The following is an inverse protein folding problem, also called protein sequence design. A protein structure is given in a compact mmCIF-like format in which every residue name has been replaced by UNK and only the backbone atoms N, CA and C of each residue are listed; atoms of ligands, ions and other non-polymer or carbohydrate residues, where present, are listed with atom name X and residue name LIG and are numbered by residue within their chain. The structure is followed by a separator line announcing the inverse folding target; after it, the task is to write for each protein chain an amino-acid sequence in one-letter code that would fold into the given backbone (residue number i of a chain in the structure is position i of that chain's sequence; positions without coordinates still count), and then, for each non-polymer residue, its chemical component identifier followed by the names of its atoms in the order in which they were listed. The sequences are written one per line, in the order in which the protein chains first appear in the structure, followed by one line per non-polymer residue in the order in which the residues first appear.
data_IF_659333378618
#
_entry.id   IF_659333378618
#
_cell.length_a   1.000
_cell.length_b   1.000
_cell.length_c   1.000
_cell.angle_alpha   90.00
_cell.angle_beta   90.00
_cell.angle_gamma   90.00
#
_symmetry.space_group_name_H-M   'P 1'
#
loop_
_entity.id
_entity.type
_entity.pdbx_description
1 polymer ?
#
# COMPACT_ATOMS: atom_id res chain seq x y z
N UNK A 1 15.46 -22.04 -16.21
CA UNK A 1 16.00 -22.33 -15.10
C UNK A 1 15.08 -22.40 -13.85
N UNK A 2 15.60 -23.72 -12.90
CA UNK A 2 14.39 -24.16 -12.09
C UNK A 2 15.58 -23.60 -10.56
N UNK A 3 15.53 -23.29 -9.43
CA UNK A 3 16.28 -23.68 -7.87
C UNK A 3 15.19 -23.67 -7.31
N UNK A 4 15.02 -24.67 -6.32
CA UNK A 4 13.99 -24.80 -5.32
C UNK A 4 14.45 -26.34 -4.77
N UNK A 5 13.55 -26.92 -3.91
CA UNK A 5 13.96 -28.00 -2.93
C UNK A 5 13.37 -29.16 -4.15
N UNK A 6 13.65 -30.25 -3.66
CA UNK A 6 13.53 -32.02 -4.08
C UNK A 6 13.47 -32.71 -2.76
N UNK A 7 12.66 -33.84 -3.12
CA UNK A 7 12.10 -34.45 -1.59
C UNK A 7 11.27 -34.08 -0.73
N UNK A 8 11.70 -34.62 0.48
CA UNK A 8 10.09 -34.28 1.71
C UNK A 8 11.10 -33.72 3.15
N UNK A 9 10.80 -32.92 3.33
CA UNK A 9 11.20 -32.16 4.80
C UNK A 9 10.81 -30.72 4.59
N UNK A 10 11.67 -29.97 5.77
CA UNK A 10 12.28 -28.48 5.48
C UNK A 10 12.45 -27.92 4.75
N UNK A 11 12.15 -26.65 4.29
CA UNK A 11 13.14 -26.01 3.25
C UNK A 11 14.50 -25.53 3.25
N UNK A 12 15.08 -26.63 2.12
CA UNK A 12 16.50 -26.30 2.34
C UNK A 12 16.96 -24.65 2.51
N UNK A 13 17.94 -24.47 3.62
CA UNK A 13 18.44 -23.15 3.76
C UNK A 13 19.48 -22.99 3.01
N UNK A 14 19.71 -21.38 2.63
CA UNK A 14 20.80 -20.78 2.29
C UNK A 14 21.00 -19.53 3.06
N UNK A 15 22.03 -19.72 4.05
CA UNK A 15 22.68 -18.56 4.45
C UNK A 15 23.36 -17.79 3.68
N UNK A 16 23.34 -16.38 3.44
CA UNK A 16 24.41 -15.26 3.14
C UNK A 16 25.83 -15.24 3.73
N UNK A 17 25.85 -15.86 4.88
CA UNK A 17 26.91 -15.72 5.90
C UNK A 17 27.75 -14.83 5.86
N UNK A 18 26.86 -13.52 5.72
CA UNK A 18 27.22 -11.97 6.11
C UNK A 18 27.59 -11.20 4.69
N UNK A 19 27.59 -11.94 3.59
CA UNK A 19 27.22 -10.99 2.56
C UNK A 19 26.72 -9.90 1.93
N UNK A 20 26.68 -9.63 0.76
CA UNK A 20 25.45 -8.48 0.45
C UNK A 20 24.66 -9.23 -0.37
N UNK A 21 24.96 -10.39 -0.95
CA UNK A 21 23.33 -11.15 -1.35
C UNK A 21 23.21 -12.59 -1.17
N UNK A 22 22.16 -13.54 -0.66
CA UNK A 22 22.26 -14.49 -0.22
C UNK A 22 21.86 -15.16 -1.58
N UNK A 23 20.93 -14.28 -2.17
CA UNK A 23 20.96 -15.35 -3.60
C UNK A 23 20.78 -14.28 -4.98
N UNK A 24 22.08 -14.07 -5.96
CA UNK A 24 21.94 -13.14 -6.84
C UNK A 24 21.50 -13.36 -8.10
N UNK A 25 20.56 -13.26 -8.66
CA UNK A 25 20.33 -13.47 -10.16
C UNK A 25 20.42 -12.63 -10.90
N UNK A 26 21.67 -12.70 -11.59
CA UNK A 26 22.27 -11.41 -12.69
C UNK A 26 22.34 -11.54 -13.57
N UNK A 27 21.63 -10.42 -14.62
CA UNK A 27 21.55 -10.99 -16.48
C UNK A 27 20.74 -12.01 -16.84
N UNK A 28 20.12 -13.09 -15.98
CA UNK A 28 19.00 -13.84 -16.17
C UNK A 28 17.82 -13.33 -17.09
N UNK A 29 17.27 -14.78 -16.99
CA UNK A 29 15.95 -14.46 -17.36
C UNK A 29 15.44 -15.92 -17.46
N UNK A 30 13.94 -15.85 -17.63
CA UNK A 30 13.13 -17.64 -17.07
C UNK A 30 13.94 -18.36 -16.38
N UNK A 31 13.86 -17.95 -15.02
CA UNK A 31 14.06 -17.92 -13.80
C UNK A 31 12.93 -18.19 -12.95
N UNK A 32 12.86 -19.39 -11.80
CA UNK A 32 11.82 -19.79 -10.77
C UNK A 32 12.52 -19.81 -10.16
N UNK A 33 12.79 -19.23 -8.31
CA UNK A 33 12.76 -19.79 -7.27
C UNK A 33 11.86 -20.22 -6.34
N UNK A 34 12.13 -20.91 -5.77
CA UNK A 34 10.89 -21.59 -5.44
C UNK A 34 11.18 -22.50 -3.90
N UNK A 35 10.71 -22.26 -2.95
CA UNK A 35 10.02 -23.58 -1.48
C UNK A 35 11.51 -23.52 -0.89
N UNK A 36 12.54 -22.13 -0.82
CA UNK A 36 13.53 -22.20 -0.48
C UNK A 36 13.41 -21.25 0.84
N UNK A 37 14.19 -21.90 2.35
CA UNK A 37 14.51 -20.72 3.49
C UNK A 37 15.88 -19.85 2.75
N UNK A 38 15.86 -18.49 3.62
CA UNK A 38 17.12 -17.40 3.07
C UNK A 38 17.09 -16.36 3.89
N UNK A 39 18.48 -16.34 4.11
CA UNK A 39 18.74 -15.54 5.56
C UNK A 39 19.85 -15.41 5.92
N UNK A 40 20.09 -14.05 6.02
CA UNK A 40 21.89 -13.23 6.16
C UNK A 40 21.96 -12.18 7.53
N UNK A 41 21.68 -12.72 8.63
CA UNK A 41 22.27 -12.05 9.80
C UNK A 41 23.63 -11.83 9.78
N UNK A 42 24.85 -12.93 9.33
CA UNK A 42 26.14 -12.16 9.37
C UNK A 42 26.80 -10.71 9.31
N UNK A 43 27.44 -9.96 10.13
CA UNK A 43 27.89 -9.28 9.51
C UNK A 43 26.65 -7.71 9.78
N UNK A 44 25.70 -7.47 10.70
CA UNK A 44 24.61 -6.88 10.79
C UNK A 44 24.79 -5.23 10.39
N UNK A 45 23.68 -4.48 9.81
CA UNK A 45 24.19 -3.14 9.56
C UNK A 45 25.13 -2.88 8.69
N UNK A 46 25.23 -3.82 7.60
CA UNK A 46 25.83 -3.94 5.86
C UNK A 46 24.90 -3.93 5.19
N UNK A 47 24.87 -3.36 3.40
CA UNK A 47 24.15 -3.70 3.23
C UNK A 47 23.79 -5.09 2.79
N UNK A 48 22.92 -5.13 2.49
CA UNK A 48 22.12 -7.12 2.36
C UNK A 48 20.99 -7.07 1.93
N UNK A 49 20.81 -7.80 1.25
CA UNK A 49 19.80 -8.94 0.09
C UNK A 49 19.64 -10.11 0.46
N UNK A 50 18.63 -10.28 0.67
CA UNK A 50 17.84 -11.94 0.70
C UNK A 50 18.19 -12.29 -0.84
N UNK A 51 17.05 -12.05 -1.70
CA UNK A 51 16.93 -12.53 -3.07
C UNK A 51 17.61 -11.10 -3.65
N UNK A 52 17.91 -10.94 -4.78
CA UNK A 52 18.54 -9.87 -5.78
C UNK A 52 18.22 -10.25 -7.01
N UNK A 53 17.09 -9.72 -7.64
CA UNK A 53 17.36 -10.15 -9.38
C UNK A 53 17.46 -8.88 -10.34
N UNK A 54 19.42 -8.88 -10.89
CA UNK A 54 19.62 -7.52 -11.22
C UNK A 54 19.42 -7.86 -12.43
N UNK A 55 18.96 -6.81 -13.43
CA UNK A 55 19.23 -6.65 -14.75
C UNK A 55 20.25 -5.43 -14.80
N UNK A 56 21.82 -5.65 -16.10
CA UNK A 56 22.42 -4.37 -16.32
C UNK A 56 22.94 -4.08 -17.46
N UNK A 57 22.30 -3.35 -17.96
CA UNK A 57 22.62 -3.06 -19.55
C UNK A 57 22.46 -4.33 -20.52
N UNK A 58 21.02 -4.88 -19.48
CA UNK A 58 20.85 -6.15 -20.12
C UNK A 58 19.88 -5.87 -21.41
N UNK A 59 18.77 -5.59 -21.60
CA UNK A 59 17.71 -5.12 -22.31
C UNK A 59 16.59 -5.67 -21.69
N UNK A 60 15.44 -6.19 -22.60
CA UNK A 60 14.23 -6.83 -21.34
C UNK A 60 14.84 -8.28 -21.07
N UNK A 61 14.67 -8.32 -19.33
CA UNK A 61 14.84 -9.60 -18.83
C UNK A 61 13.23 -9.95 -18.90
N UNK A 62 13.19 -11.26 -19.23
CA UNK A 62 11.84 -11.87 -18.98
C UNK A 62 11.71 -13.08 -17.91
N UNK A 63 10.40 -12.98 -17.59
CA UNK A 63 9.73 -14.37 -16.84
C UNK A 63 10.34 -14.47 -15.62
N UNK A 64 10.36 -14.30 -14.66
CA UNK A 64 10.45 -14.62 -13.05
C UNK A 64 9.57 -14.93 -12.06
N UNK A 65 9.90 -15.86 -11.42
CA UNK A 65 8.83 -16.33 -10.46
C UNK A 65 9.88 -16.33 -9.24
N UNK A 66 9.37 -15.96 -8.40
CA UNK A 66 9.98 -16.15 -7.05
C UNK A 66 8.61 -16.73 -6.18
N UNK A 67 8.46 -17.81 -5.57
CA UNK A 67 7.57 -18.29 -4.96
C UNK A 67 7.40 -19.31 -3.80
N UNK A 68 6.91 -19.05 -2.84
CA UNK A 68 7.14 -20.09 -1.46
C UNK A 68 8.24 -19.57 -0.69
N UNK A 69 8.52 -18.90 -0.64
CA UNK A 69 10.40 -18.34 -0.05
C UNK A 69 9.81 -18.05 1.34
N UNK A 70 10.82 -18.34 2.09
CA UNK A 70 10.87 -18.04 3.34
C UNK A 70 12.03 -17.06 4.14
N UNK A 71 11.98 -15.79 3.48
CA UNK A 71 12.94 -15.01 3.71
C UNK A 71 13.21 -14.32 4.47
N UNK A 72 14.12 -14.10 5.59
CA UNK A 72 14.44 -13.85 7.30
C UNK A 72 15.37 -13.94 7.80
N UNK A 73 15.58 -12.67 8.75
CA UNK A 73 16.90 -12.24 9.37
C UNK A 73 17.69 -11.65 8.70
N UNK A 74 17.49 -10.76 7.56
CA UNK A 74 18.14 -10.16 6.44
C UNK A 74 18.47 -8.88 6.88
N UNK A 75 19.36 -8.66 7.87
CA UNK A 75 20.19 -7.47 8.79
C UNK A 75 20.59 -6.37 8.18
N UNK A 76 20.38 -5.95 6.98
CA UNK A 76 20.61 -4.57 6.30
C UNK A 76 21.33 -3.68 7.21
N UNK A 77 21.47 -2.68 6.45
CA UNK A 77 21.86 -0.85 6.49
C UNK A 77 20.61 0.20 6.00
N UNK A 78 20.37 0.94 6.33
CA UNK A 78 19.30 1.51 6.19
C UNK A 78 19.77 2.74 4.69
N UNK A 79 20.35 1.42 3.64
CA UNK A 79 20.36 1.93 2.23
C UNK A 79 19.19 1.76 1.06
N UNK A 80 18.67 3.03 0.85
CA UNK A 80 17.68 2.48 -0.49
C UNK A 80 18.07 2.66 -1.80
N UNK A 81 17.71 2.16 -2.80
CA UNK A 81 17.98 2.28 -3.94
C UNK A 81 18.35 1.28 -4.71
N UNK A 82 18.84 1.35 -5.91
CA UNK A 82 19.25 -0.36 -6.59
C UNK A 82 20.43 -0.95 -6.28
N UNK A 83 20.69 -0.33 -5.47
CA UNK A 83 21.56 -1.18 -4.91
C UNK A 83 21.78 -0.85 -3.06
N UNK A 84 20.09 -0.66 -2.71
CA UNK A 84 19.74 -0.60 -1.46
C UNK A 84 19.25 -2.19 -0.47
N UNK A 85 19.40 -2.04 0.83
CA UNK A 85 19.17 -3.37 1.21
C UNK A 85 17.90 -3.94 1.40
N UNK A 86 17.37 -5.29 0.98
CA UNK A 86 16.15 -5.80 1.14
C UNK A 86 15.41 -7.17 1.24
N UNK A 87 14.62 -7.62 1.45
CA UNK A 87 14.42 -8.91 1.86
C UNK A 87 14.59 -9.43 0.09
N UNK A 88 13.62 -8.74 -0.64
CA UNK A 88 13.82 -9.11 -1.87
C UNK A 88 13.85 -7.51 -2.77
N UNK A 89 15.10 -7.77 -3.74
CA UNK A 89 15.11 -6.56 -4.89
C UNK A 89 15.33 -6.88 -6.13
N UNK A 90 14.26 -6.28 -6.87
CA UNK A 90 14.25 -6.24 -8.49
C UNK A 90 14.93 -4.65 -8.82
N UNK A 91 16.32 -5.13 -9.29
CA UNK A 91 17.24 -3.60 -10.02
C UNK A 91 17.41 -4.10 -11.00
N UNK A 92 17.22 -2.53 -11.94
CA UNK A 92 17.66 -2.27 -12.96
C UNK A 92 18.58 -0.90 -12.67
N UNK A 93 19.63 -1.67 -13.33
CA UNK A 93 20.72 -0.71 -13.51
C UNK A 93 21.34 -0.25 -14.83
N UNK A 94 22.72 0.08 -15.00
CA UNK A 94 23.28 1.00 -16.55
C UNK A 94 22.64 2.07 -16.75
N UNK A 95 23.08 2.55 -17.85
CA UNK A 95 22.14 3.52 -19.20
C UNK A 95 22.69 3.51 -20.38
N UNK A 96 23.48 2.29 -20.49
CA UNK A 96 23.78 2.16 -21.80
C UNK A 96 22.93 1.27 -23.08
N UNK A 97 22.15 0.37 -22.24
CA UNK A 97 21.04 -0.50 -23.22
C UNK A 97 20.07 -0.68 -22.26
N UNK A 98 18.62 0.08 -22.95
CA UNK A 98 17.58 -0.28 -22.23
C UNK A 98 17.10 -1.04 -21.72
N UNK A 99 16.92 -0.92 -20.71
CA UNK A 99 16.62 -2.52 -19.50
C UNK A 99 15.92 -2.10 -19.15
N UNK A 100 14.80 -3.70 -18.97
CA UNK A 100 13.30 -3.35 -17.71
C UNK A 100 13.55 -4.91 -17.23
N UNK A 101 12.49 -5.23 -16.42
CA UNK A 101 11.73 -6.11 -16.29
C UNK A 101 10.58 -6.80 -16.90
N UNK A 102 9.91 -7.60 -17.64
CA UNK A 102 8.68 -8.02 -18.10
C UNK A 102 8.33 -9.10 -17.87
N UNK A 103 7.44 -9.56 -17.21
CA UNK A 103 7.11 -11.07 -16.63
C UNK A 103 7.29 -11.61 -15.38
N UNK A 104 6.70 -10.85 -14.50
CA UNK A 104 7.26 -11.17 -13.23
C UNK A 104 6.65 -11.22 -11.93
N UNK A 105 6.54 -12.31 -11.22
CA UNK A 105 5.62 -12.78 -10.15
C UNK A 105 6.43 -12.93 -8.96
N UNK A 106 6.04 -12.14 -7.97
CA UNK A 106 6.29 -12.68 -6.92
C UNK A 106 5.13 -13.10 -5.28
N UNK A 107 5.31 -14.47 -5.52
CA UNK A 107 3.82 -14.87 -4.54
C UNK A 107 4.21 -15.86 -3.65
N UNK A 108 3.37 -15.51 -2.61
CA UNK A 108 2.89 -17.13 -1.71
C UNK A 108 4.46 -16.80 -0.54
N UNK A 109 5.33 -15.70 -0.68
CA UNK A 109 6.58 -15.69 0.12
C UNK A 109 6.20 -15.39 1.27
N UNK A 110 6.87 -15.87 2.64
CA UNK A 110 6.94 -15.09 3.96
C UNK A 110 8.22 -14.26 3.95
N UNK A 111 8.39 -12.91 4.00
CA UNK A 111 9.57 -11.69 4.61
C UNK A 111 9.28 -11.25 5.99
N UNK A 112 10.31 -11.81 6.77
CA UNK A 112 10.02 -11.36 7.88
C UNK A 112 11.16 -10.72 8.87
N UNK A 113 11.43 -9.89 9.93
CA UNK A 113 12.88 -9.87 9.89
C UNK A 113 14.05 -8.97 9.51
N UNK A 114 13.61 -8.44 8.65
CA UNK A 114 14.47 -7.54 7.39
C UNK A 114 14.41 -6.33 7.53
N UNK A 115 16.30 -5.69 7.12
CA UNK A 115 16.16 -4.28 6.73
C UNK A 115 17.05 -4.29 5.52
N UNK A 116 16.45 -3.26 4.87
CA UNK A 116 15.75 -2.05 5.16
C UNK A 116 14.20 -2.50 4.66
N UNK A 117 14.11 -2.88 3.09
CA UNK A 117 12.83 -3.14 2.59
C UNK A 117 12.15 -4.42 2.12
N UNK A 118 11.02 -4.56 2.32
CA UNK A 118 10.27 -5.71 1.93
C UNK A 118 10.89 -6.70 0.37
N UNK A 119 9.79 -5.99 -0.18
CA UNK A 119 10.10 -6.52 -1.52
C UNK A 119 10.04 -5.09 -2.30
N UNK A 120 11.24 -4.58 -3.08
CA UNK A 120 11.15 -3.77 -3.52
C UNK A 120 11.72 -4.06 -5.04
N UNK A 121 11.20 -2.58 -5.98
CA UNK A 121 11.87 -2.92 -7.15
C UNK A 121 12.00 -1.43 -7.16
N UNK A 122 13.38 -1.40 -8.10
CA UNK A 122 14.46 -0.63 -8.44
C UNK A 122 14.95 -0.13 -9.92
N UNK A 123 14.68 1.00 -10.24
CA UNK A 123 15.26 1.43 -11.80
C UNK A 123 16.53 2.67 -11.78
N UNK A 124 17.09 2.84 -12.81
CA UNK A 124 18.04 3.79 -13.27
C UNK A 124 16.90 4.14 -14.34
N UNK A 125 16.22 3.54 -15.14
CA UNK A 125 15.58 4.04 -16.10
C UNK A 125 13.79 5.06 -15.98
N UNK A 126 14.34 6.05 -15.12
CA UNK A 126 13.33 6.76 -14.42
C UNK A 126 13.28 8.15 -14.98
N UNK A 127 13.94 8.40 -15.76
CA UNK A 127 14.05 10.12 -15.81
C UNK A 127 12.61 10.07 -17.08
N UNK A 128 11.76 11.56 -16.44
CA UNK A 128 10.38 11.88 -17.10
C UNK A 128 10.05 12.77 -16.49
N UNK A 129 9.85 13.78 -17.21
CA UNK A 129 9.16 15.40 -17.16
C UNK A 129 8.19 15.27 -15.90
N UNK A 130 7.16 14.08 -15.87
CA UNK A 130 6.35 14.04 -15.14
C UNK A 130 6.62 13.56 -13.35
N UNK A 131 8.36 13.18 -13.30
CA UNK A 131 8.83 12.94 -12.03
C UNK A 131 9.83 14.14 -11.87
N UNK A 132 9.53 15.01 -12.57
CA UNK A 132 10.46 16.49 -12.33
C UNK A 132 11.93 16.12 -12.41
N UNK A 133 12.74 17.00 -11.26
CA UNK A 133 14.21 16.96 -11.24
C UNK A 133 14.58 15.81 -10.34
N UNK A 134 14.22 14.84 -10.53
CA UNK A 134 14.77 13.70 -9.38
C UNK A 134 16.26 12.83 -10.09
N UNK A 135 16.45 12.32 -11.29
CA UNK A 135 17.39 12.11 -12.01
C UNK A 135 17.37 12.59 -13.88
N UNK A 136 17.60 14.18 -13.50
CA UNK A 136 17.47 14.97 -14.98
C UNK A 136 18.71 14.05 -16.08
N UNK A 137 19.95 13.87 -14.90
CA UNK A 137 20.85 13.27 -16.08
C UNK A 137 20.34 11.61 -16.80
N UNK A 138 20.06 11.21 -15.99
CA UNK A 138 19.21 9.66 -15.69
C UNK A 138 18.96 9.39 -17.51
N UNK A 139 18.46 7.83 -17.77
CA UNK A 139 18.28 7.22 -18.94
C UNK A 139 16.85 7.34 -19.06
N UNK A 140 16.66 7.96 -20.11
CA UNK A 140 14.23 7.70 -20.30
C UNK A 140 13.61 6.71 -19.54
N UNK A 141 13.19 7.50 -18.86
CA UNK A 141 12.13 6.21 -18.61
C UNK A 141 11.33 4.99 -19.00
N UNK A 142 12.10 3.93 -18.67
CA UNK A 142 11.20 2.76 -19.12
C UNK A 142 10.89 2.05 -18.11
N UNK A 143 9.39 1.37 -18.26
CA UNK A 143 9.01 1.04 -16.99
C UNK A 143 9.19 -0.45 -17.38
N UNK A 144 9.01 -1.54 -16.38
CA UNK A 144 8.98 -2.43 -16.40
C UNK A 144 7.48 -3.37 -16.36
N UNK A 145 7.04 -4.51 -16.67
CA UNK A 145 5.24 -4.54 -17.22
C UNK A 145 5.46 -5.88 -16.65
N UNK A 146 3.92 -6.55 -16.53
CA UNK A 146 3.64 -7.50 -16.40
C UNK A 146 4.17 -7.76 -15.09
N UNK A 147 3.67 -7.27 -13.84
CA UNK A 147 4.57 -7.57 -12.84
C UNK A 147 3.29 -7.19 -11.69
N UNK A 148 3.44 -8.90 -10.88
CA UNK A 148 2.86 -9.27 -10.34
C UNK A 148 3.00 -9.69 -8.66
N UNK A 149 2.16 -8.52 -7.62
CA UNK A 149 3.23 -9.30 -6.55
C UNK A 149 2.00 -9.46 -5.20
N UNK A 150 1.71 -10.60 -5.03
CA UNK A 150 0.51 -11.07 -4.43
C UNK A 150 0.72 -12.19 -3.66
N UNK A 151 -0.30 -12.57 -2.50
CA UNK A 151 0.15 -13.82 -1.07
C UNK A 151 1.03 -13.52 -0.35
N UNK A 152 1.62 -12.66 -0.44
CA UNK A 152 3.33 -12.58 0.54
C UNK A 152 2.66 -12.24 2.11
N UNK A 153 3.70 -13.03 3.01
CA UNK A 153 3.16 -12.19 4.03
C UNK A 153 4.57 -11.98 4.27
N UNK A 154 4.22 -10.20 5.19
CA UNK A 154 5.68 -9.55 5.89
C UNK A 154 5.38 -9.00 7.15
N UNK A 155 6.51 -9.10 7.69
CA UNK A 155 6.69 -9.00 9.19
C UNK A 155 7.95 -8.37 9.84
N UNK A 156 7.58 -7.59 10.38
CA UNK A 156 9.40 -7.01 11.50
C UNK A 156 10.17 -6.31 9.82
N UNK A 157 9.50 -5.43 9.41
CA UNK A 157 10.08 -4.64 8.47
C UNK A 157 11.12 -3.43 9.54
N UNK A 158 12.49 -3.43 8.78
CA UNK A 158 12.97 -1.85 9.32
C UNK A 158 12.65 -0.90 8.73
N UNK A 159 11.87 -0.75 6.81
CA UNK A 159 12.20 0.24 6.21
C UNK A 159 10.57 0.02 5.80
N UNK A 160 9.99 -0.03 4.34
CA UNK A 160 9.20 -0.17 3.76
C UNK A 160 8.75 -1.57 3.32
N UNK A 161 7.27 -1.83 3.06
CA UNK A 161 7.04 -2.89 2.62
C UNK A 161 7.15 -3.33 1.77
N UNK A 162 6.26 -3.05 0.74
CA UNK A 162 6.34 -2.83 -0.91
C UNK A 162 6.20 -2.19 -1.60
N UNK A 163 6.98 -1.77 -2.40
CA UNK A 163 7.36 -0.25 -3.20
C UNK A 163 8.03 -0.98 -4.49
N UNK A 164 7.11 -0.26 -5.55
CA UNK A 164 6.78 -0.51 -7.06
C UNK A 164 7.03 0.31 -7.69
N UNK A 165 8.47 0.49 -7.77
CA UNK A 165 9.05 1.86 -8.75
C UNK A 165 9.60 1.65 -10.36
N UNK A 166 9.13 2.22 -11.27
CA UNK A 166 8.90 2.66 -12.69
C UNK A 166 8.56 0.95 -13.27
N UNK A 167 7.38 0.97 -12.99
CA UNK A 167 6.41 0.18 -13.42
C UNK A 167 5.23 0.36 -13.87
N UNK A 168 4.95 -0.28 -15.31
CA UNK A 168 3.60 0.35 -16.26
C UNK A 168 2.33 -0.98 -15.77
N UNK A 169 1.46 -0.68 -14.99
CA UNK A 169 0.20 -2.16 -14.77
C UNK A 169 0.28 -3.37 -14.02
N UNK A 170 1.43 -2.43 -12.73
CA UNK A 170 1.65 -3.66 -11.71
C UNK A 170 0.29 -3.81 -10.99
N UNK A 171 -0.32 -5.67 -10.73
CA UNK A 171 -1.21 -6.06 -9.96
C UNK A 171 -0.37 -6.44 -8.49
N UNK A 172 -0.52 -4.94 -7.45
CA UNK A 172 -0.14 -5.74 -6.44
C UNK A 172 -1.36 -6.21 -4.90
N UNK A 173 -1.51 -7.72 -4.74
CA UNK A 173 -2.78 -8.00 -4.50
C UNK A 173 -3.21 -9.19 -3.27
N UNK A 174 -3.73 -8.85 -2.32
CA UNK A 174 -3.71 -10.00 -1.32
C UNK A 174 -1.89 -10.30 -0.45
N UNK A 175 -1.71 -9.09 -0.13
CA UNK A 175 -0.23 -9.25 0.33
C UNK A 175 -0.91 -8.92 1.75
N UNK A 176 -0.27 -9.30 2.87
CA UNK A 176 -0.73 -9.04 4.21
C UNK A 176 0.89 -8.10 4.80
N UNK A 177 0.74 -6.93 5.54
CA UNK A 177 1.91 -6.90 6.20
C UNK A 177 1.40 -6.22 7.22
N UNK A 178 2.43 -6.49 8.52
CA UNK A 178 2.36 -6.73 9.98
C UNK A 178 3.73 -6.07 10.49
N UNK A 179 3.53 -4.76 10.24
CA UNK A 179 5.04 -4.01 10.75
C UNK A 179 6.17 -3.50 10.33
N UNK A 180 5.77 -2.13 10.00
CA UNK A 180 6.80 -1.55 9.10
C UNK A 180 7.00 -0.57 10.26
N UNK A 181 8.74 0.39 9.38
CA UNK A 181 9.22 1.25 9.45
C UNK A 181 10.16 0.67 11.78
N UNK A 182 10.32 -0.09 11.43
CA UNK A 182 10.51 -0.39 12.91
C UNK A 182 11.90 -0.03 13.56
N UNK A 183 12.95 -0.05 12.30
CA UNK A 183 14.25 0.48 12.42
C UNK A 183 14.93 1.39 11.70
N UNK A 184 14.18 1.71 10.70
CA UNK A 184 14.77 2.65 9.70
C UNK A 184 15.10 4.01 10.08
N UNK A 185 15.84 5.02 9.78
CA UNK A 185 15.52 6.41 10.42
C UNK A 185 15.12 7.51 9.42
N UNK A 186 14.69 7.02 8.27
CA UNK A 186 14.35 7.54 7.47
C UNK A 186 12.39 7.38 7.33
N UNK A 187 12.22 7.85 5.83
CA UNK A 187 10.71 8.46 5.76
C UNK A 187 10.49 7.00 5.44
N UNK A 188 8.79 5.83 5.52
CA UNK A 188 8.56 4.63 5.05
C UNK A 188 7.25 4.75 5.20
N UNK A 189 6.24 3.89 4.38
CA UNK A 189 4.92 3.58 4.05
C UNK A 189 5.17 1.99 3.82
N UNK A 190 3.61 1.34 3.81
CA UNK A 190 3.78 -0.03 3.85
C UNK A 190 3.44 -0.10 2.61
N UNK A 191 2.26 -0.26 1.60
CA UNK A 191 2.37 -0.23 0.41
C UNK A 191 2.39 0.58 -0.83
N UNK A 192 3.26 0.69 -1.57
CA UNK A 192 2.78 1.92 -2.10
C UNK A 192 4.06 2.42 -3.69
N UNK A 193 3.44 3.23 -4.47
CA UNK A 193 4.38 2.64 -5.94
C UNK A 193 5.07 4.20 -6.27
N UNK A 194 6.25 4.40 -6.74
CA UNK A 194 6.98 5.67 -7.43
C UNK A 194 6.93 5.63 -8.84
N UNK A 195 6.89 7.00 -9.18
CA UNK A 195 7.66 7.03 -10.70
C UNK A 195 6.91 5.37 -11.79
N UNK A 196 5.41 5.20 -11.29
CA UNK A 196 4.57 4.15 -12.10
C UNK A 196 3.34 4.49 -12.26
N UNK A 197 2.99 3.69 -13.58
CA UNK A 197 1.29 3.75 -14.34
C UNK A 197 0.61 3.11 -14.37
N UNK A 198 -1.04 3.06 -13.80
CA UNK A 198 -1.58 2.06 -13.78
C UNK A 198 -1.43 1.05 -13.15
N UNK A 199 -1.15 1.50 -11.71
CA UNK A 199 -0.84 0.55 -10.91
C UNK A 199 -1.88 0.25 -10.04
N UNK A 200 -2.43 -1.38 -9.86
CA UNK A 200 -3.64 -1.70 -8.94
C UNK A 200 -2.72 -2.37 -7.52
N UNK A 201 -3.32 -1.36 -6.35
CA UNK A 201 -3.36 -2.37 -5.09
C UNK A 201 -4.65 -2.85 -4.92
N UNK A 202 -4.81 -3.87 -4.27
CA UNK A 202 -6.17 -4.63 -3.97
C UNK A 202 -6.43 -5.69 -3.15
N UNK A 203 -6.96 -5.52 -1.73
CA UNK A 203 -7.15 -7.10 -1.30
C UNK A 203 -5.89 -6.99 -0.15
N UNK A 204 -5.24 -5.85 0.04
CA UNK A 204 -3.93 -5.84 0.84
C UNK A 204 -4.48 -5.55 2.30
N UNK A 205 -3.49 -6.05 3.32
CA UNK A 205 -4.04 -6.08 4.57
C UNK A 205 -2.65 -5.43 5.06
N UNK A 206 -2.99 -3.76 5.48
CA UNK A 206 -1.22 -3.23 6.50
C UNK A 206 -1.75 -2.87 7.44
N UNK A 207 -1.03 -3.30 8.45
CA UNK A 207 -1.04 -2.57 9.87
C UNK A 207 0.23 -2.63 10.88
N UNK A 208 0.50 -1.62 12.08
CA UNK A 208 1.00 -2.31 13.04
C UNK A 208 2.54 -0.91 12.19
N UNK A 209 2.31 -0.13 11.23
CA UNK A 209 3.13 0.97 11.13
C UNK A 209 3.81 1.71 12.54
N UNK A 210 5.36 1.72 13.07
CA UNK A 210 5.65 2.35 14.18
C UNK A 210 6.19 3.55 14.46
N UNK A 211 5.97 4.82 13.54
CA UNK A 211 6.54 5.87 13.31
C UNK A 211 5.75 6.79 12.69
N UNK A 212 5.69 8.23 12.50
CA UNK A 212 4.96 9.30 11.81
C UNK A 212 5.71 10.16 10.56
N UNK A 213 7.26 9.50 10.85
CA UNK A 213 8.16 10.00 9.02
C UNK A 213 7.27 9.34 8.38
N UNK A 214 5.89 9.86 7.55
CA UNK A 214 5.17 9.12 7.15
C UNK A 214 4.46 8.22 7.64
N UNK A 215 4.85 7.13 7.63
CA UNK A 215 3.98 6.24 8.32
C UNK A 215 2.58 5.74 8.05
N UNK A 216 2.39 6.45 6.90
CA UNK A 216 1.13 5.67 6.37
C UNK A 216 1.01 4.19 6.11
N UNK A 217 -0.26 3.94 5.98
CA UNK A 217 -0.53 2.41 5.26
C UNK A 217 -0.33 2.03 3.52
N UNK A 218 -0.50 3.44 2.79
CA UNK A 218 -0.75 3.59 1.64
C UNK A 218 0.06 4.95 0.99
N UNK A 219 0.81 4.96 0.17
CA UNK A 219 0.91 5.74 -0.62
C UNK A 219 0.53 6.05 -1.83
N UNK A 220 0.46 7.35 -2.84
CA UNK A 220 0.53 7.43 -4.39
C UNK A 220 1.45 8.71 -4.23
N UNK A 221 2.69 7.67 -4.58
CA UNK A 221 4.11 9.05 -4.57
C UNK A 221 4.45 9.41 -5.84
N UNK A 222 5.36 10.53 -5.99
CA UNK A 222 5.20 11.54 -7.57
C UNK A 222 6.03 10.52 -8.76
N UNK A 223 5.56 11.07 -9.35
CA UNK A 223 5.35 10.32 -10.70
C UNK A 223 4.59 9.37 -11.42
N UNK A 224 3.62 9.39 -10.09
CA UNK A 224 2.67 8.24 -10.49
C UNK A 224 1.13 8.42 -11.04
N UNK A 225 0.71 7.67 -11.93
CA UNK A 225 -0.41 8.10 -12.62
C UNK A 225 -1.71 7.27 -12.89
N UNK A 226 -2.61 7.25 -12.69
CA UNK A 226 -3.61 6.18 -12.60
C UNK A 226 -3.62 5.12 -11.31
N UNK A 227 -2.81 5.18 -10.87
CA UNK A 227 -3.20 4.19 -9.55
C UNK A 227 -4.34 3.88 -8.96
N UNK A 228 -4.33 2.77 -8.71
CA UNK A 228 -5.70 2.47 -7.92
C UNK A 228 -4.86 1.74 -6.63
N UNK A 229 -5.89 2.48 -5.49
CA UNK A 229 -6.51 1.38 -4.38
C UNK A 229 -7.65 1.24 -3.79
N UNK A 230 -8.05 -0.63 -4.08
CA UNK A 230 -9.63 -0.23 -3.50
C UNK A 230 -9.24 -1.68 -3.02
N UNK A 231 -10.31 -1.93 -2.00
CA UNK A 231 -10.51 -3.29 -1.58
C UNK A 231 -9.68 -3.23 -0.39
N UNK A 232 -8.74 -2.69 0.43
CA UNK A 232 -7.95 -2.56 0.96
C UNK A 232 -8.31 -2.39 2.71
N UNK A 233 -7.62 -3.48 3.15
CA UNK A 233 -7.44 -3.17 4.92
C UNK A 233 -6.47 -2.59 5.67
N UNK A 234 -6.67 -1.32 6.52
CA UNK A 234 -5.07 -0.91 7.01
C UNK A 234 -5.87 -0.95 8.64
N UNK A 235 -5.00 -0.85 9.51
CA UNK A 235 -5.51 -0.59 10.53
C UNK A 235 -4.04 -0.46 11.82
N UNK A 236 -4.52 0.18 13.05
CA UNK A 236 -3.25 0.38 13.58
C UNK A 236 -1.65 1.09 13.06
N UNK A 237 -2.01 1.89 12.44
CA UNK A 237 -0.90 2.20 11.48
C UNK A 237 -0.66 3.63 12.34
N UNK A 238 0.91 3.69 13.08
CA UNK A 238 1.03 4.92 13.57
C UNK A 238 1.11 6.55 12.51
N UNK A 239 1.38 6.21 11.61
CA UNK A 239 1.44 7.48 10.85
C UNK A 239 -0.44 7.96 10.24
N UNK A 240 -0.41 6.65 9.75
CA UNK A 240 -1.90 7.00 9.02
C UNK A 240 -2.18 6.17 7.95
N UNK A 241 -3.71 6.24 7.44
CA UNK A 241 -4.27 5.41 6.37
C UNK A 241 -3.33 5.57 4.92
N UNK A 242 -3.27 6.93 4.59
CA UNK A 242 -3.27 7.42 3.37
C UNK A 242 -2.38 8.41 3.06
N UNK A 243 -1.31 8.26 2.30
CA UNK A 243 -0.32 9.75 1.96
C UNK A 243 -0.38 9.91 0.35
N UNK A 244 -0.24 11.21 0.17
CA UNK A 244 -0.19 11.59 -1.47
C UNK A 244 0.87 12.77 -1.49
N UNK A 245 1.82 11.67 -2.03
CA UNK A 245 3.44 12.66 -1.65
C UNK A 245 3.58 13.34 -3.15
N UNK A 246 4.52 14.53 -3.40
CA UNK A 246 5.16 15.08 -4.36
C UNK A 246 6.09 15.64 -4.08
N UNK A 247 7.13 15.93 -4.58
CA UNK A 247 8.39 16.90 -4.54
C UNK A 247 8.22 18.07 -5.55
N UNK A 248 8.82 17.48 -6.54
CA UNK A 248 9.26 18.78 -7.78
C UNK A 248 8.68 18.10 -8.77
N UNK A 249 7.92 16.97 -9.29
CA UNK A 249 7.38 16.29 -9.88
C UNK A 249 6.01 16.42 -9.63
N UNK A 250 5.16 15.77 -10.40
CA UNK A 250 3.62 15.52 -10.36
C UNK A 250 3.03 14.45 -10.27
N UNK A 251 1.93 13.78 -9.49
CA UNK A 251 1.17 12.69 -9.71
C UNK A 251 -0.36 13.25 -10.11
N UNK A 252 -1.38 12.22 -10.66
CA UNK A 252 -2.52 12.25 -10.90
C UNK A 252 -3.08 11.25 -11.07
N UNK A 253 -5.00 11.80 -11.02
CA UNK A 253 -5.17 10.25 -11.73
C UNK A 253 -5.81 9.08 -10.92
N UNK A 254 -5.31 9.09 -9.64
CA UNK A 254 -5.24 8.16 -8.66
C UNK A 254 -6.85 8.06 -8.31
N UNK A 255 -6.97 6.98 -7.91
CA UNK A 255 -8.38 6.44 -7.42
C UNK A 255 -8.20 5.77 -6.02
N UNK A 256 -8.52 6.30 -4.85
CA UNK A 256 -8.08 5.47 -3.70
C UNK A 256 -10.49 5.28 -3.02
N UNK A 257 -10.48 3.97 -3.19
CA UNK A 257 -12.35 3.46 -3.16
C UNK A 257 -12.20 2.04 -2.54
N UNK A 258 -13.34 2.19 -1.69
CA UNK A 258 -13.66 0.73 -0.99
C UNK A 258 -12.94 0.21 -0.70
N UNK A 259 -11.96 1.03 0.71
CA UNK A 259 -11.24 0.91 1.29
C UNK A 259 -11.80 0.42 2.69
N UNK A 260 -10.73 0.17 3.80
CA UNK A 260 -11.68 0.10 4.85
C UNK A 260 -9.71 0.66 6.06
N UNK A 261 -9.96 1.63 6.75
CA UNK A 261 -9.51 1.93 7.69
C UNK A 261 -10.23 1.84 9.30
N UNK A 262 -9.51 1.53 9.92
CA UNK A 262 -9.97 0.94 11.25
C UNK A 262 -8.45 2.02 12.54
N UNK A 263 -8.52 2.23 13.20
CA UNK A 263 -8.03 2.94 14.15
C UNK A 263 -6.24 3.06 13.63
N UNK A 264 -6.24 3.43 12.20
CA UNK A 264 -5.04 4.27 11.99
C UNK A 264 -4.62 5.61 12.62
N UNK A 265 -3.75 6.24 13.07
CA UNK A 265 -3.41 7.21 14.07
C UNK A 265 -3.22 8.16 13.09
N UNK A 266 -3.34 9.27 13.92
CA UNK A 266 -2.48 10.75 13.21
C UNK A 266 -2.61 11.49 12.43
N UNK A 267 -2.67 10.43 10.97
CA UNK A 267 -3.31 11.45 9.65
C UNK A 267 -4.27 10.01 8.68
N UNK A 268 -5.41 10.32 8.79
CA UNK A 268 -5.85 9.47 7.42
C UNK A 268 -5.55 9.95 6.09
N UNK A 269 -5.41 11.11 5.66
CA UNK A 269 -5.02 11.70 4.45
C UNK A 269 -3.89 12.82 4.83
N UNK A 270 -2.60 12.28 4.59
CA UNK A 270 -1.31 13.27 4.74
C UNK A 270 -1.28 14.06 3.18
N UNK A 271 -1.27 15.00 2.90
CA UNK A 271 -0.69 15.47 1.70
C UNK A 271 1.03 16.07 1.98
N UNK A 272 1.72 15.81 0.98
CA UNK A 272 3.27 16.93 1.26
C UNK A 272 2.74 17.90 0.22
N UNK A 273 4.15 18.18 -0.11
CA UNK A 273 4.36 19.81 -1.00
C UNK A 273 3.76 19.15 -2.59
N UNK A 274 4.15 20.12 -3.60
CA UNK A 274 3.85 19.71 -4.93
C UNK A 274 2.26 19.78 -5.03
N UNK A 275 1.65 20.06 -6.44
CA UNK A 275 0.27 20.19 -6.99
C UNK A 275 0.26 18.65 -7.48
N UNK A 276 -1.32 18.28 -7.15
CA UNK A 276 -1.38 16.95 -8.11
C UNK A 276 -2.91 17.23 -8.62
N UNK A 277 -3.76 16.34 -9.63
CA UNK A 277 -4.34 16.86 -10.49
C UNK A 277 -5.50 15.21 -10.40
N UNK A 278 -6.79 15.27 -10.03
CA UNK A 278 -7.78 14.06 -10.13
C UNK A 278 -7.42 12.71 -8.79
N UNK A 279 -7.35 13.46 -7.83
CA UNK A 279 -7.05 12.46 -6.47
C UNK A 279 -8.51 12.13 -6.23
N UNK A 280 -8.88 10.99 -5.97
CA UNK A 280 -10.54 10.33 -5.95
C UNK A 280 -10.67 9.76 -4.56
N UNK A 281 -10.69 10.14 -3.58
CA UNK A 281 -11.02 8.91 -2.27
C UNK A 281 -12.85 9.18 -2.88
N UNK A 282 -13.41 7.53 -2.90
CA UNK A 282 -14.84 7.14 -2.80
C UNK A 282 -15.55 6.25 -1.90
N UNK A 283 -16.12 6.32 -1.40
CA UNK A 283 -16.87 4.95 -0.78
C UNK A 283 -15.76 4.40 -0.01
N UNK A 284 -14.94 4.89 0.35
CA UNK A 284 -14.07 4.37 2.09
C UNK A 284 -14.91 4.95 3.00
N UNK A 285 -14.36 3.43 3.98
CA UNK A 285 -15.05 3.42 5.22
C UNK A 285 -13.77 3.61 6.34
N UNK A 286 -13.59 5.04 7.42
CA UNK A 286 -12.72 5.52 7.77
C UNK A 286 -13.59 5.40 9.56
N UNK A 287 -12.65 4.49 10.04
CA UNK A 287 -13.22 4.28 11.70
C UNK A 287 -12.21 5.05 12.65
N UNK A 288 -12.40 5.87 13.45
CA UNK A 288 -11.36 6.33 14.51
C UNK A 288 -12.09 5.95 15.87
N UNK A 289 -11.72 5.19 16.60
CA UNK A 289 -12.06 4.34 17.84
C UNK A 289 -11.47 5.82 18.79
N UNK A 290 -11.94 5.16 20.35
CA UNK A 290 -11.16 5.77 21.54
C UNK A 290 -9.89 5.87 21.70
N UNK A 291 -9.74 6.83 22.14
CA UNK A 291 -8.57 7.44 22.79
C UNK A 291 -7.55 7.61 20.85
N UNK A 292 -8.03 7.89 20.02
CA UNK A 292 -7.30 8.16 18.80
C UNK A 292 -7.76 9.01 18.30
N UNK A 293 -6.93 10.17 17.61
CA UNK A 293 -7.18 11.62 17.74
C UNK A 293 -6.49 11.39 15.99
N UNK A 294 -6.99 11.86 14.51
CA UNK A 294 -6.62 11.87 13.76
C UNK A 294 -6.57 13.19 12.79
N UNK A 295 -6.14 13.74 11.91
CA UNK A 295 -6.32 14.54 10.87
C UNK A 295 -6.64 13.84 9.75
N UNK A 296 -8.49 13.82 9.17
CA UNK A 296 -8.64 13.22 8.31
C UNK A 296 -8.22 13.85 7.08
N UNK A 297 -8.31 14.75 6.25
CA UNK A 297 -7.55 15.39 5.88
C UNK A 297 -6.39 16.72 6.26
N UNK A 298 -5.03 16.70 5.82
CA UNK A 298 -4.24 17.21 6.75
C UNK A 298 -3.60 17.88 5.15
N UNK A 299 -3.24 18.68 4.90
CA UNK A 299 -2.36 19.52 3.99
C UNK A 299 -1.79 20.40 4.70
N UNK A 300 0.25 20.27 4.59
CA UNK A 300 1.06 20.35 4.90
C UNK A 300 1.40 22.28 4.50
N UNK A 301 0.90 22.04 3.19
CA UNK A 301 1.25 23.30 2.32
C UNK A 301 0.04 24.03 1.59
N UNK A 302 0.03 25.31 1.59
CA UNK A 302 -0.92 26.14 0.30
C UNK A 302 -0.91 25.72 -1.06
N UNK A 303 0.10 24.71 -1.43
CA UNK A 303 0.02 23.71 -2.75
C UNK A 303 -1.14 23.29 -3.66
N UNK A 304 -1.32 23.81 -5.16
CA UNK A 304 -3.01 23.31 -5.15
C UNK A 304 -2.94 21.53 -5.03
N UNK A 305 -4.14 21.07 -4.32
CA UNK A 305 -4.57 19.51 -4.03
C UNK A 305 -5.64 19.33 -4.67
N UNK A 306 -5.56 19.00 -5.69
CA UNK A 306 -7.63 18.71 -6.20
C UNK A 306 -7.98 16.97 -5.91
N UNK A 307 -8.22 17.61 -4.38
CA UNK A 307 -8.74 16.15 -4.04
C UNK A 307 -10.27 15.98 -4.16
N UNK A 308 -10.69 15.04 -4.57
CA UNK A 308 -12.24 14.74 -4.07
C UNK A 308 -12.60 13.61 -3.32
N UNK A 309 -13.39 13.79 -2.64
CA UNK A 309 -13.98 13.13 -1.56
C UNK A 309 -15.25 12.99 -1.21
N UNK A 310 -15.57 11.01 -2.41
CA UNK A 310 -17.23 11.67 -2.41
C UNK A 310 -17.78 9.87 -1.82
N UNK A 311 -18.65 10.06 -1.28
CA UNK A 311 -19.75 8.70 -0.84
C UNK A 311 -18.97 7.92 0.56
N UNK A 312 -17.64 8.95 0.73
CA UNK A 312 -17.12 8.07 1.99
C UNK A 312 -17.89 8.40 3.33
N UNK A 313 -17.25 7.36 3.76
CA UNK A 313 -18.22 7.76 5.50
C UNK A 313 -16.58 7.49 6.31
N UNK A 314 -16.60 8.68 7.75
CA UNK A 314 -15.71 8.86 8.66
C UNK A 314 -16.26 8.74 9.48
N UNK A 315 -15.87 8.12 10.69
CA UNK A 315 -16.85 8.30 12.14
C UNK A 315 -15.60 7.97 12.91
N UNK A 316 -15.84 9.40 14.33
CA UNK A 316 -15.30 9.34 15.52
C UNK A 316 -16.28 9.06 16.49
N UNK A 317 -15.67 7.81 17.37
CA UNK A 317 -16.67 7.41 18.77
C UNK A 317 -15.48 7.59 19.73
N UNK A 318 -15.74 8.41 20.47
CA UNK A 318 -14.97 8.24 22.06
C UNK A 318 -14.34 9.52 22.36
N UNK A 319 -13.05 9.40 23.34
CA UNK A 319 -11.86 10.44 23.44
C UNK A 319 -11.31 10.50 22.11
N UNK A 320 -10.76 11.86 22.11
CA UNK A 320 -9.87 12.17 20.99
C UNK A 320 -10.52 12.66 19.51
N UNK A 321 -10.03 13.45 18.74
CA UNK A 321 -10.35 13.65 17.85
C UNK A 321 -10.42 13.61 15.69
N UNK A 322 -11.30 14.13 15.49
CA UNK A 322 -11.38 14.24 14.47
C UNK A 322 -11.48 15.22 13.05
N UNK A 323 -10.13 15.71 12.48
CA UNK A 323 -10.55 17.06 12.28
C UNK A 323 -9.93 17.43 10.63
N UNK A 324 -10.64 18.21 10.12
CA UNK A 324 -9.55 17.99 8.93
C UNK A 324 -8.82 19.87 8.65
N UNK A 325 -7.74 19.75 8.33
CA UNK A 325 -6.47 20.68 8.20
C UNK A 325 -6.17 20.81 6.47
N UNK A 326 -7.54 22.01 5.78
CA UNK A 326 -7.11 22.33 4.68
C UNK A 326 -7.03 23.89 4.65
N UNK A 327 -5.86 24.00 3.20
CA UNK A 327 -4.89 24.85 2.78
C UNK A 327 -4.64 25.50 1.78
N UNK A 328 -4.91 24.23 0.91
CA UNK A 328 -4.99 24.20 -1.07
C UNK A 328 -6.37 25.23 -1.33
N UNK A 329 -7.46 25.00 -0.91
CA UNK A 329 -8.67 25.23 -1.42
C UNK A 329 -9.20 24.32 -2.75
N UNK A 330 -8.26 22.71 -2.60
CA UNK A 330 -8.71 22.00 -4.00
C UNK A 330 -9.49 20.73 -3.40
N UNK A 331 -9.31 20.85 -1.66
CA UNK A 331 -10.45 19.62 -1.13
C UNK A 331 -11.33 19.69 -1.64
N UNK A 332 -12.59 18.90 -2.15
CA UNK A 332 -14.00 18.83 -1.75
C UNK A 332 -14.69 17.80 -2.11
N UNK A 333 -15.86 18.33 -1.30
CA UNK A 333 -16.71 16.90 -0.52
C UNK A 333 -17.98 16.81 -1.21
N UNK A 334 -18.89 15.67 -1.13
CA UNK A 334 -19.61 15.55 -1.67
C UNK A 334 -20.43 13.84 -1.14
N UNK A 335 -21.46 13.92 -0.58
CA UNK A 335 -22.55 12.84 -0.02
C UNK A 335 -21.69 11.85 0.74
N UNK A 336 -20.66 12.67 1.70
CA UNK A 336 -19.89 11.77 2.78
C UNK A 336 -21.07 11.79 4.28
N UNK A 337 -20.44 10.50 5.12
CA UNK A 337 -20.96 10.29 6.38
C UNK A 337 -19.73 10.94 7.19
N UNK A 338 -20.36 11.78 7.52
CA UNK A 338 -18.87 12.71 8.70
C UNK A 338 -19.71 12.87 10.02
N UNK A 339 -18.84 11.64 11.18
CA UNK A 339 -19.64 11.70 12.46
C UNK A 339 -18.57 12.20 13.25
N UNK A 340 -18.84 12.86 14.19
CA UNK A 340 -18.08 13.59 15.25
C UNK A 340 -16.85 14.49 14.36
N UNK A 341 -16.45 15.00 13.58
CA UNK A 341 -15.68 15.39 12.64
C UNK A 341 -16.07 16.84 12.85
N UNK A 342 -14.57 17.69 12.80
CA UNK A 342 -14.54 19.31 13.02
C UNK A 342 -13.81 19.92 11.76
N UNK A 343 -14.09 21.00 11.65
CA UNK A 343 -13.45 21.44 10.27
C UNK A 343 -13.65 21.06 8.74
N UNK A 344 -14.73 20.09 8.13
CA UNK A 344 -14.93 19.96 7.08
C UNK A 344 -15.38 20.59 6.20
N UNK A 345 -15.18 21.04 5.30
CA UNK A 345 -15.99 22.37 4.29
C UNK A 345 -17.42 21.76 4.09
N UNK A 346 -17.69 22.12 3.14
CA UNK A 346 -19.50 22.08 2.31
C UNK A 346 -19.20 20.73 1.86
N UNK A 347 -20.23 19.69 2.43
CA UNK A 347 -20.70 18.54 2.12
C UNK A 347 -22.07 18.15 1.78
N UNK A 348 -22.61 18.79 0.66
CA UNK A 348 -23.63 18.57 -0.24
C UNK A 348 -24.01 16.98 -0.25
N UNK A 349 -25.53 16.77 -0.25
CA UNK A 349 -25.88 15.58 0.03
C UNK A 349 -25.21 14.48 1.13
N UNK A 350 -24.33 14.86 1.62
CA UNK A 350 -23.73 14.44 3.30
C UNK A 350 -24.90 14.55 4.41
N UNK A 351 -24.67 13.68 5.52
CA UNK A 351 -25.06 13.43 6.62
C UNK A 351 -23.85 13.25 7.72
N UNK A 352 -24.24 13.66 9.16
CA UNK A 352 -23.67 13.07 10.18
C UNK A 352 -24.38 12.47 11.45
N UNK A 353 -25.49 11.83 10.59
CA UNK A 353 -26.10 10.63 11.49
C UNK A 353 -25.25 9.25 11.48
N UNK A 354 -25.26 8.71 12.54
CA UNK A 354 -24.62 7.31 12.95
C UNK A 354 -24.93 6.83 11.56
N UNK A 355 -24.13 5.85 10.96
CA UNK A 355 -24.53 5.03 9.60
C UNK A 355 -24.69 3.51 10.57
N UNK A 356 -24.31 3.17 11.66
CA UNK A 356 -25.20 1.96 12.21
C UNK A 356 -24.07 1.07 11.69
N UNK A 357 -22.89 1.33 11.79
CA UNK A 357 -21.50 0.26 11.76
C UNK A 357 -22.04 -0.93 12.74
N UNK A 358 -21.84 -2.02 11.84
CA UNK A 358 -21.88 -3.76 12.50
C UNK A 358 -21.30 -3.95 14.00
N UNK A 359 -20.36 -3.92 14.15
CA UNK A 359 -19.24 -4.30 15.14
C UNK A 359 -17.94 -3.32 14.72
N UNK A 360 -17.82 -1.80 14.80
CA UNK A 360 -16.58 -1.63 14.77
C UNK A 360 -14.91 -2.02 15.65
N UNK A 361 -15.65 -2.63 16.66
CA UNK A 361 -14.34 -2.85 17.46
C UNK A 361 -14.22 -4.57 16.86
N UNK A 362 -14.66 -5.07 16.27
CA UNK A 362 -14.99 -6.59 16.16
C UNK A 362 -13.75 -6.83 15.22
N UNK A 363 -14.11 -8.26 14.13
CA UNK A 363 -13.27 -8.96 13.18
C UNK A 363 -12.89 -8.05 12.10
N UNK A 364 -11.89 -7.31 11.26
CA UNK A 364 -12.22 -6.72 9.94
C UNK A 364 -11.87 -7.37 9.04
N UNK A 365 -12.41 -7.28 7.63
CA UNK A 365 -13.47 -5.99 7.44
C UNK A 365 -14.96 -6.40 7.95
N UNK A 366 -15.56 -7.28 8.31
CA UNK A 366 -16.56 -7.34 8.28
C UNK A 366 -17.14 -6.42 9.56
N UNK A 367 -16.50 -5.83 10.64
CA UNK A 367 -16.88 -5.16 11.71
C UNK A 367 -17.40 -4.24 11.29
N UNK A 368 -16.99 -3.36 10.22
CA UNK A 368 -17.24 -1.82 9.33
C UNK A 368 -18.49 -2.41 8.56
N UNK A 369 -19.03 -3.39 8.34
CA UNK A 369 -20.25 -3.08 7.37
C UNK A 369 -21.83 -2.49 7.99
N UNK A 370 -22.56 -2.26 7.44
CA UNK A 370 -23.52 -1.17 7.53
C UNK A 370 -24.59 -2.19 8.03
N UNK A 371 -25.33 -1.76 8.91
CA UNK A 371 -26.59 -2.51 9.52
C UNK A 371 -27.90 -2.17 9.09
N UNK A 372 -28.93 -2.83 8.77
CA UNK A 372 -29.95 -2.45 8.68
C UNK A 372 -30.73 -1.32 9.20
N UNK A 373 -31.47 -0.21 8.48
CA UNK A 373 -31.99 0.73 8.36
C UNK A 373 -30.61 2.16 9.15
N UNK A 374 -29.60 1.75 8.32
CA UNK A 374 -28.42 2.91 8.27
C UNK A 374 -28.85 3.62 7.35
N UNK A 375 -28.56 4.56 7.69
CA UNK A 375 -29.05 6.38 6.81
C UNK A 375 -27.41 6.28 5.81
N UNK A 376 -26.80 5.42 5.62
CA UNK A 376 -25.59 5.40 4.62
C UNK A 376 -25.84 4.55 3.49
N UNK A 377 -27.07 3.54 3.63
CA UNK A 377 -27.66 2.30 2.59
C UNK A 377 -28.46 3.71 1.21
N UNK A 378 -28.11 3.31 0.65
CA UNK A 378 -28.77 3.86 -1.20
C UNK A 378 -28.60 5.70 -0.65
N UNK A 379 -27.90 6.29 -0.25
CA UNK A 379 -27.83 7.49 -0.19
C UNK A 379 -26.21 7.66 -0.31
N UNK A 380 -25.68 7.52 -1.36
CA UNK A 380 -24.44 8.07 -2.08
C UNK A 380 -24.81 8.24 -3.30
N UNK A 381 -24.11 8.89 -4.27
CA UNK A 381 -24.14 9.42 -5.53
C UNK A 381 -23.22 8.87 -6.62
N UNK A 382 -23.95 8.30 -8.01
CA UNK A 382 -22.83 7.56 -8.78
C UNK A 382 -21.28 8.35 -9.09
N UNK A 383 -20.47 7.28 -8.91
CA UNK A 383 -19.44 7.79 -9.05
C UNK A 383 -18.52 7.13 -10.76
N UNK A 384 -18.39 8.32 -11.46
CA UNK A 384 -17.96 7.78 -12.92
C UNK A 384 -16.56 6.15 -12.62
N UNK A 385 -16.68 5.44 -12.99
CA UNK A 385 -15.31 4.24 -13.39
C UNK A 385 -15.91 2.98 -11.83
N UNK A 386 -16.79 3.58 -10.91
CA UNK A 386 -17.08 2.56 -9.67
C UNK A 386 -17.23 1.14 -9.92
N UNK A 387 -16.69 0.49 -9.64
CA UNK A 387 -16.52 -0.99 -9.93
C UNK A 387 -18.34 -1.71 -9.76
N UNK A 388 -18.18 -2.62 -9.81
CA UNK A 388 -19.68 -3.64 -10.03
C UNK A 388 -20.21 -3.68 -8.69
N UNK A 389 -18.68 -4.46 -7.88
CA UNK A 389 -18.90 -4.68 -6.44
C UNK A 389 -18.34 -4.57 -5.56
N UNK A 390 -18.09 -4.37 -4.49
CA UNK A 390 -18.02 -4.13 -3.25
C UNK A 390 -16.96 -4.99 -3.12
N UNK A 391 -15.67 -4.79 -1.63
CA UNK A 391 -14.71 -5.98 -1.21
C UNK A 391 -15.70 -7.07 -0.53
N UNK A 392 -16.98 -6.71 -0.02
CA UNK A 392 -17.64 -8.40 0.12
C UNK A 392 -18.10 -8.84 -1.03
N UNK A 393 -17.82 -8.43 -2.22
CA UNK A 393 -18.59 -8.92 -2.89
C UNK A 393 -20.16 -8.89 -3.52
N UNK A 394 -20.88 -7.60 -2.41
CA UNK A 394 -22.13 -7.26 -2.58
C UNK A 394 -21.85 -6.60 -4.40
N UNK A 395 -23.63 -6.27 -4.94
CA UNK A 395 -23.06 -5.66 -6.13
C UNK A 395 -23.29 -4.02 -5.70
N UNK A 396 -22.92 -3.12 -6.69
CA UNK A 396 -22.77 -1.87 -6.34
C UNK A 396 -23.85 -1.08 -6.76
N UNK A 397 -24.94 -0.46 -5.54
CA UNK A 397 -26.16 0.20 -6.36
C UNK A 397 -26.17 1.41 -7.08
N UNK A 398 -27.39 1.54 -7.51
CA UNK A 398 -27.84 2.75 -7.96
C UNK A 398 -29.19 3.72 -7.44
N UNK A 399 -29.03 4.47 -6.29
CA UNK A 399 -27.58 5.36 -5.68
C UNK A 399 -26.71 4.21 -5.12
N UNK A 400 -25.40 4.14 -5.30
CA UNK A 400 -25.13 3.30 -4.05
C UNK A 400 -24.62 3.90 -2.40
N UNK A 401 -24.19 2.72 -1.88
CA UNK A 401 -24.07 3.39 -0.35
C UNK A 401 -23.08 4.25 0.02
N UNK A 402 -23.32 4.49 0.57
CA UNK A 402 -21.97 5.58 0.94
C UNK A 402 -21.29 4.36 2.03
N UNK A 403 -19.73 4.83 2.29
CA UNK A 403 -18.87 3.66 2.50
C UNK A 403 -18.75 2.68 1.61
N UNK A 404 -17.67 1.51 2.47
CA UNK A 404 -17.16 0.40 1.56
C UNK A 404 -18.18 -0.59 1.70
N UNK A 405 -19.22 -0.60 1.86
CA UNK A 405 -20.15 -1.59 2.02
C UNK A 405 -21.58 -1.26 0.92
N UNK A 406 -21.09 -1.84 0.09
CA UNK A 406 -22.90 -1.92 -0.51
C UNK A 406 -23.90 -2.40 -0.85
N UNK A 407 -23.74 -3.75 0.58
CA UNK A 407 -24.52 -4.65 1.04
C UNK A 407 -26.35 -3.82 1.15
N UNK A 408 -27.03 -5.13 1.99
CA UNK A 408 -28.37 -4.61 2.23
C UNK A 408 -28.58 -3.79 3.70
N UNK A 409 -27.72 -4.11 4.33
CA UNK A 409 -27.45 -3.76 5.87
C UNK A 409 -27.94 -5.45 6.37
N UNK A 410 -26.79 -5.55 7.33
CA UNK A 410 -26.57 -6.88 8.39
C UNK A 410 -28.01 -6.71 9.45
N UNK A 411 -28.51 -7.75 9.60
CA UNK A 411 -29.65 -8.05 10.38
C UNK A 411 -29.39 -8.28 12.37
N UNK A 412 -28.00 -8.65 12.01
CA UNK A 412 -27.66 -8.91 13.72
C UNK A 412 -26.10 -8.13 13.76
N UNK A 413 -25.79 -7.84 14.71
CA UNK A 413 -23.96 -7.67 15.20
C UNK A 413 -23.57 -9.37 15.28
N UNK A 414 -22.48 -9.34 14.51
CA UNK A 414 -21.30 -10.56 14.46
C UNK A 414 -20.94 -10.88 15.74
N UNK A 415 -21.90 -11.76 16.34
CA UNK A 415 -21.24 -12.14 17.71
C UNK A 415 -19.76 -12.94 17.58
N UNK A 416 -18.64 -12.88 18.12
CA UNK A 416 -17.42 -13.41 17.77
C UNK A 416 -17.67 -14.83 18.17
N UNK A 417 -17.47 -15.81 17.16
CA UNK A 417 -17.32 -17.21 17.27
C UNK A 417 -16.33 -17.43 18.50
N UNK A 418 -16.67 -17.61 19.71
CA UNK A 418 -15.77 -18.13 20.69
C UNK A 418 -15.34 -20.03 20.38
N UNK A 419 -14.43 -19.78 20.02
CA UNK A 419 -13.48 -21.14 19.50
C UNK A 419 -14.19 -21.83 20.92
N UNK A 420 -15.12 -22.92 20.73
CA UNK A 420 -15.10 -23.92 21.71
C UNK A 420 -13.96 -24.65 21.04
N UNK A 421 -12.97 -24.98 22.75
CA UNK A 421 -12.05 -25.81 22.76
C UNK A 421 -12.77 -27.73 22.49
N UNK A 422 -12.34 -27.80 21.68
CA UNK A 422 -12.51 -29.76 21.49
C UNK A 422 -10.95 -30.35 22.23
N UNK A 423 -11.38 -30.59 23.29
CA UNK A 423 -9.96 -31.39 24.13
C UNK A 423 -9.73 -33.31 23.16
#
# INVERSE_FOLDING_TARGET
MVIGAYGSGAKPVIDGGGNAETLLLKNTQWVEAKDLEITNSGNPGRNKRGVRVQLDDFGTGTHYRLTGLDIHDILGDDTKGTEGSAGILFSVTGSKKPTRFDDVVVSGNTVRTVDREGIYFASTWNNRPVHGDYDPNGPAYLPSTRVVVRGNTLEDLGGDGIVITATDRTLVEHNRLDGFQRRSAGYNAGMWPWNADNTVFQYNEVSGGETTRDGMAYDVDEGTFGTVFQYNVSHDNAGGFFLVCTATGKLGNAVIRYNISRNDHFRSIETCRGSFDDVRFHNNTIYIGEGVSQTVVNENTTDRHEISFTNNIVVKEGSGTASFNLKSGGVTLNHNTLVNTVGAPANPGGTSADPLLSDPTGALPLGLRLRSGSPALRAGTPVPGSPNRDLYGNPVGNPPNMGADQGRGTIEPLLPTTTADAS
#
